data_IF_315158042144
#
_entry.id   IF_315158042144
#
_cell.length_a   1.000
_cell.length_b   1.000
_cell.length_c   1.000
_cell.angle_alpha   90.00
_cell.angle_beta   90.00
_cell.angle_gamma   90.00
#
_symmetry.space_group_name_H-M   'P 1'
#
loop_
_entity.id
_entity.type
_entity.pdbx_description
1 polymer ?
#
# COMPACT_ATOMS: atom_id res chain seq x y z
N UNK A 1 38.74 26.21 6.62
CA UNK A 1 38.24 26.11 5.13
C UNK A 1 39.38 27.03 4.70
N UNK A 2 39.93 25.87 3.37
CA UNK A 2 41.20 26.31 2.50
C UNK A 2 40.55 27.58 1.99
N UNK A 3 42.01 28.44 1.26
CA UNK A 3 40.97 29.24 0.17
C UNK A 3 41.34 29.22 -0.98
N UNK A 4 40.72 28.96 -1.65
CA UNK A 4 40.84 28.88 -3.24
C UNK A 4 41.22 30.34 -3.95
N UNK A 5 42.39 29.71 -4.59
CA UNK A 5 42.86 31.65 -5.16
C UNK A 5 42.98 31.30 -7.25
N UNK A 6 42.30 31.95 -7.57
CA UNK A 6 42.60 31.76 -9.25
C UNK A 6 43.70 32.14 -9.75
N UNK A 7 45.38 31.95 -10.58
CA UNK A 7 46.18 32.24 -10.99
C UNK A 7 46.27 32.55 -12.29
N UNK A 8 47.00 33.46 -13.29
CA UNK A 8 47.16 33.55 -14.58
C UNK A 8 48.71 33.09 -14.62
N UNK A 9 48.96 31.84 -14.89
CA UNK A 9 50.45 31.36 -15.08
C UNK A 9 51.24 32.39 -16.29
N UNK A 10 52.14 32.73 -15.47
CA UNK A 10 52.67 33.59 -16.83
C UNK A 10 53.75 33.26 -17.74
N UNK A 11 54.60 32.11 -16.34
CA UNK A 11 55.62 31.21 -17.06
C UNK A 11 56.04 30.07 -16.45
N UNK A 12 56.34 28.61 -16.78
CA UNK A 12 56.39 27.92 -15.91
C UNK A 12 57.62 27.48 -16.07
N UNK A 13 58.44 27.76 -14.75
CA UNK A 13 59.71 27.32 -14.61
C UNK A 13 60.32 26.03 -14.16
N UNK A 14 60.09 25.42 -15.20
CA UNK A 14 59.99 23.42 -14.80
C UNK A 14 61.58 23.16 -14.92
N UNK A 15 62.92 23.39 -14.21
CA UNK A 15 63.72 22.80 -14.77
C UNK A 15 63.90 21.56 -14.89
N UNK A 16 63.12 21.00 -14.95
CA UNK A 16 63.70 18.82 -14.82
C UNK A 16 61.43 18.83 -15.60
N UNK A 17 61.32 18.36 -16.92
CA UNK A 17 60.10 17.87 -17.09
C UNK A 17 58.68 17.81 -16.23
N UNK A 18 57.69 18.81 -16.91
CA UNK A 18 55.90 17.65 -16.56
C UNK A 18 56.00 17.92 -15.30
N UNK A 19 56.68 18.49 -14.39
CA UNK A 19 56.16 18.33 -12.85
C UNK A 19 56.71 19.62 -12.00
N UNK A 20 55.76 20.55 -11.11
CA UNK A 20 55.76 21.40 -10.36
C UNK A 20 55.99 20.86 -8.84
N UNK A 21 57.25 20.69 -8.43
CA UNK A 21 56.99 20.44 -7.21
C UNK A 21 57.48 21.22 -5.70
N UNK A 22 56.72 21.37 -4.95
CA UNK A 22 56.56 22.03 -3.79
C UNK A 22 56.96 21.65 -2.77
N UNK A 23 58.48 21.63 -2.61
CA UNK A 23 58.82 20.59 -1.67
C UNK A 23 59.39 21.39 -0.44
N UNK A 24 58.79 21.32 1.10
CA UNK A 24 58.57 20.26 1.60
C UNK A 24 57.11 20.62 1.30
N UNK A 25 56.21 22.06 1.32
CA UNK A 25 54.92 21.92 1.09
C UNK A 25 54.92 23.54 0.00
N UNK A 26 53.67 22.94 -0.61
CA UNK A 26 53.22 24.20 -1.43
C UNK A 26 51.42 23.91 -1.88
N UNK A 27 50.99 24.67 -2.50
CA UNK A 27 49.52 24.72 -2.51
C UNK A 27 49.58 23.73 -4.05
N UNK A 28 48.40 22.22 -3.68
CA UNK A 28 47.89 21.65 -4.56
C UNK A 28 47.18 22.63 -5.46
N UNK A 29 47.89 22.57 -7.01
CA UNK A 29 47.41 23.29 -8.55
C UNK A 29 46.51 22.27 -8.85
N UNK A 30 45.19 23.07 -9.64
CA UNK A 30 44.36 22.16 -10.18
C UNK A 30 43.89 23.01 -11.55
N UNK A 31 44.02 22.50 -12.71
CA UNK A 31 43.92 23.53 -13.84
C UNK A 31 42.28 24.11 -13.14
N UNK A 32 42.28 25.43 -13.96
CA UNK A 32 41.06 26.13 -13.73
C UNK A 32 39.61 25.39 -14.54
N UNK A 33 39.54 24.60 -15.71
CA UNK A 33 38.90 24.05 -16.65
C UNK A 33 38.38 22.41 -15.35
N UNK A 34 39.13 22.02 -15.11
CA UNK A 34 38.51 20.83 -14.16
C UNK A 34 38.19 21.30 -12.78
N UNK A 35 38.50 22.43 -11.98
CA UNK A 35 37.55 23.26 -11.21
C UNK A 35 36.83 23.70 -11.64
N UNK A 36 36.00 24.01 -12.28
CA UNK A 36 35.07 24.42 -13.17
C UNK A 36 33.93 23.50 -13.44
N UNK A 37 34.63 22.37 -14.22
CA UNK A 37 33.79 20.84 -14.42
C UNK A 37 33.46 20.64 -12.95
N UNK A 38 34.22 20.22 -12.30
CA UNK A 38 34.09 19.78 -10.68
C UNK A 38 32.73 20.89 -10.27
N UNK A 39 33.02 21.93 -10.19
CA UNK A 39 31.78 23.06 -9.36
C UNK A 39 30.74 22.76 -10.17
N UNK A 40 30.88 22.78 -11.57
CA UNK A 40 29.33 22.23 -12.38
C UNK A 40 28.62 21.14 -11.89
N UNK A 41 29.41 20.23 -12.14
CA UNK A 41 28.93 18.38 -11.91
C UNK A 41 28.51 19.00 -10.59
N UNK A 42 28.90 19.29 -9.10
CA UNK A 42 28.61 19.43 -7.72
C UNK A 42 27.23 20.16 -7.78
N UNK A 43 26.86 21.27 -8.92
CA UNK A 43 25.64 22.15 -8.76
C UNK A 43 24.63 21.12 -9.41
N UNK A 44 24.87 20.85 -10.75
CA UNK A 44 23.75 19.70 -11.29
C UNK A 44 23.58 18.43 -10.19
N UNK A 45 24.18 17.88 -9.87
CA UNK A 45 23.88 16.99 -8.35
C UNK A 45 23.17 17.96 -7.65
N UNK A 46 23.42 18.53 -7.21
CA UNK A 46 22.65 19.46 -6.08
C UNK A 46 21.49 19.76 -6.41
N UNK A 47 21.11 20.47 -7.79
CA UNK A 47 19.75 20.73 -8.08
C UNK A 47 19.05 19.14 -8.28
N UNK A 48 19.43 18.39 -8.86
CA UNK A 48 19.06 17.16 -8.91
C UNK A 48 18.55 16.58 -7.95
N UNK A 49 19.60 16.38 -6.89
CA UNK A 49 18.79 16.09 -5.12
C UNK A 49 17.43 17.06 -4.47
N UNK A 50 18.07 18.42 -4.69
CA UNK A 50 16.53 19.05 -4.22
C UNK A 50 15.01 18.75 -5.28
N UNK A 51 15.45 18.28 -6.75
CA UNK A 51 14.01 18.19 -7.19
C UNK A 51 13.78 16.68 -6.69
N UNK A 52 14.89 16.26 -6.56
CA UNK A 52 14.52 14.17 -6.20
C UNK A 52 13.20 14.83 -4.36
N UNK A 53 14.18 15.86 -3.85
CA UNK A 53 13.23 15.48 -2.44
C UNK A 53 11.71 16.29 -3.13
N UNK A 54 11.72 17.42 -3.46
CA UNK A 54 10.82 17.69 -4.10
C UNK A 54 9.16 16.82 -4.61
N UNK A 55 9.83 15.49 -5.36
CA UNK A 55 9.15 14.95 -6.03
C UNK A 55 8.21 13.72 -4.88
N UNK A 56 9.79 13.62 -4.15
CA UNK A 56 9.24 12.51 -3.02
C UNK A 56 8.59 13.30 -1.73
N UNK A 57 8.43 14.79 -1.53
CA UNK A 57 7.06 15.25 -0.93
C UNK A 57 6.37 14.73 -1.28
N UNK A 58 5.87 15.13 -2.51
CA UNK A 58 4.67 15.64 -3.61
C UNK A 58 3.73 14.00 -3.66
N UNK A 59 5.11 13.03 -3.67
CA UNK A 59 4.48 11.52 -4.07
C UNK A 59 4.14 11.19 -2.33
N UNK A 60 4.86 11.75 -1.46
CA UNK A 60 4.23 11.24 0.22
C UNK A 60 3.17 12.02 0.30
N UNK A 61 2.93 13.04 -0.12
CA UNK A 61 1.36 13.47 0.06
C UNK A 61 0.32 13.21 -0.60
N UNK A 62 0.40 12.45 -1.79
CA UNK A 62 -0.62 11.81 -2.41
C UNK A 62 -0.79 10.97 -1.73
N UNK A 63 -0.10 10.03 -1.39
CA UNK A 63 -0.10 8.60 -0.77
C UNK A 63 -0.83 8.91 0.22
N UNK A 64 -0.45 9.88 1.59
CA UNK A 64 -1.28 9.98 2.46
C UNK A 64 -2.78 10.66 2.08
N UNK A 65 -3.40 11.19 1.21
CA UNK A 65 -4.16 11.84 0.73
C UNK A 65 -4.79 10.87 -0.21
N UNK A 66 -4.29 9.44 -0.64
CA UNK A 66 -4.86 8.66 -1.19
C UNK A 66 -5.67 7.69 0.02
N UNK A 67 -4.67 7.28 0.99
CA UNK A 67 -5.09 6.68 2.39
C UNK A 67 -6.31 6.93 3.08
N UNK A 68 -6.03 8.46 3.04
CA UNK A 68 -7.62 9.33 3.76
C UNK A 68 -8.59 9.17 3.16
N UNK A 69 -8.45 9.51 1.51
CA UNK A 69 -9.48 8.53 0.86
C UNK A 69 -10.27 7.44 1.14
N UNK A 70 -9.30 6.64 1.40
CA UNK A 70 -9.59 5.10 1.54
C UNK A 70 -10.34 5.11 2.66
N UNK A 71 -9.86 5.47 3.97
CA UNK A 71 -10.35 5.70 5.13
C UNK A 71 -11.76 6.48 5.08
N UNK A 72 -12.40 7.55 4.31
CA UNK A 72 -13.50 8.10 4.33
C UNK A 72 -14.64 7.44 3.23
N UNK A 73 -14.08 6.20 2.68
CA UNK A 73 -14.72 5.36 1.95
C UNK A 73 -15.12 3.90 2.43
N UNK A 74 -14.44 3.92 3.51
CA UNK A 74 -13.74 2.24 4.33
C UNK A 74 -14.94 3.05 5.26
N UNK A 75 -15.03 3.88 6.23
CA UNK A 75 -15.56 4.25 8.01
C UNK A 75 -16.69 4.40 7.92
N UNK A 76 -17.76 3.75 7.99
CA UNK A 76 -19.26 3.84 8.58
C UNK A 76 -19.88 3.72 7.11
N UNK A 77 -19.42 3.17 5.85
CA UNK A 77 -19.91 3.25 5.14
C UNK A 77 -20.10 1.77 4.64
N UNK A 78 -20.99 1.28 3.95
CA UNK A 78 -21.72 0.09 3.94
C UNK A 78 -20.73 -1.19 3.51
N UNK A 79 -19.98 -0.64 2.48
CA UNK A 79 -18.93 -1.45 2.14
C UNK A 79 -17.61 -1.53 3.34
N UNK A 80 -17.26 -0.87 3.77
CA UNK A 80 -16.63 -0.84 5.38
C UNK A 80 -17.67 -1.88 5.77
N UNK A 81 -18.42 -1.45 6.32
CA UNK A 81 -18.86 -2.76 7.16
C UNK A 81 -18.99 -4.10 6.45
N UNK A 82 -19.19 -4.32 5.51
CA UNK A 82 -18.90 -6.00 5.16
C UNK A 82 -17.54 -6.15 5.03
N UNK A 83 -16.80 -5.78 4.97
CA UNK A 83 -15.10 -6.08 5.27
C UNK A 83 -15.17 -5.79 6.60
N UNK A 84 -15.62 -5.21 7.50
CA UNK A 84 -15.25 -5.05 8.98
C UNK A 84 -15.88 -6.89 9.79
N UNK A 85 -17.27 -7.07 8.77
CA UNK A 85 -17.64 -8.01 9.15
C UNK A 85 -16.86 -9.75 8.57
N UNK A 86 -16.36 -9.50 7.71
CA UNK A 86 -15.51 -10.49 7.21
C UNK A 86 -14.13 -10.67 7.98
N UNK A 87 -13.26 -9.55 8.75
CA UNK A 87 -12.52 -9.56 10.16
C UNK A 87 -13.20 -10.49 10.54
N UNK A 88 -14.28 -9.89 10.80
CA UNK A 88 -14.95 -10.18 11.95
C UNK A 88 -15.38 -12.12 12.23
N UNK A 89 -15.74 -12.56 11.06
CA UNK A 89 -15.88 -13.58 10.78
C UNK A 89 -14.30 -14.42 10.91
N UNK A 90 -13.28 -13.97 10.22
CA UNK A 90 -11.93 -14.53 10.36
C UNK A 90 -11.53 -14.98 11.92
N UNK A 91 -11.31 -13.36 12.53
CA UNK A 91 -10.81 -13.05 14.23
C UNK A 91 -11.37 -14.17 15.13
N UNK A 92 -12.71 -14.01 14.81
CA UNK A 92 -13.74 -14.43 16.03
C UNK A 92 -14.34 -15.84 16.11
N UNK A 93 -14.60 -15.84 14.74
CA UNK A 93 -15.66 -17.51 14.49
C UNK A 93 -14.67 -18.54 13.94
N UNK A 94 -13.25 -18.07 13.87
CA UNK A 94 -12.02 -18.72 13.58
C UNK A 94 -12.67 -19.61 12.00
N UNK A 95 -12.97 -18.37 10.87
CA UNK A 95 -13.61 -19.06 9.45
C UNK A 95 -12.30 -18.27 8.34
N UNK A 96 -11.42 -19.18 8.49
CA UNK A 96 -9.98 -18.58 7.85
C UNK A 96 -10.78 -18.67 6.25
N UNK A 97 -9.98 -17.74 5.34
CA UNK A 97 -10.03 -17.98 3.96
C UNK A 97 -9.35 -19.35 3.54
N UNK A 98 -8.48 -19.71 4.24
CA UNK A 98 -8.07 -21.25 3.79
C UNK A 98 -9.49 -22.35 4.16
N UNK A 99 -10.03 -22.28 5.32
CA UNK A 99 -11.21 -23.42 5.32
C UNK A 99 -12.34 -22.96 4.31
N UNK A 100 -12.57 -22.33 3.66
CA UNK A 100 -13.34 -21.41 2.58
C UNK A 100 -13.16 -22.09 1.54
N UNK A 101 -11.80 -22.62 1.35
CA UNK A 101 -11.57 -23.44 0.18
C UNK A 101 -11.97 -24.73 0.15
N UNK A 102 -12.59 -25.32 1.41
CA UNK A 102 -13.63 -26.21 1.02
C UNK A 102 -14.80 -26.71 1.01
N UNK A 103 -15.46 -25.41 0.68
CA UNK A 103 -16.38 -25.05 0.13
C UNK A 103 -16.86 -24.90 -0.49
N UNK A 104 -16.67 -25.99 -1.62
CA UNK A 104 -16.99 -26.00 -3.20
C UNK A 104 -18.21 -26.25 -3.51
N UNK A 105 -19.30 -26.84 -2.33
CA UNK A 105 -20.59 -27.18 -2.67
C UNK A 105 -21.75 -25.50 -2.98
N UNK A 106 -20.74 -24.44 -2.88
CA UNK A 106 -21.90 -23.02 -3.00
C UNK A 106 -22.07 -22.76 -1.65
N UNK A 107 -22.01 -23.86 -0.30
CA UNK A 107 -22.08 -23.01 0.81
C UNK A 107 -22.09 -21.66 1.25
N UNK A 108 -20.88 -20.92 1.08
CA UNK A 108 -20.62 -19.35 1.42
C UNK A 108 -22.19 -18.83 0.60
N UNK A 109 -22.23 -19.56 -0.37
CA UNK A 109 -23.47 -18.58 -1.70
C UNK A 109 -24.73 -18.49 -0.77
N UNK A 110 -25.25 -20.17 -0.41
CA UNK A 110 -26.00 -20.55 0.00
C UNK A 110 -26.31 -19.89 1.75
N UNK A 111 -25.52 -19.84 2.44
CA UNK A 111 -25.41 -18.51 3.95
C UNK A 111 -25.72 -17.26 3.19
N UNK A 112 -24.85 -16.68 2.64
CA UNK A 112 -25.48 -15.42 2.20
C UNK A 112 -26.83 -14.92 1.64
N UNK A 113 -27.31 -16.04 0.71
CA UNK A 113 -28.68 -15.86 0.11
C UNK A 113 -29.63 -15.94 1.46
N UNK A 114 -29.25 -16.94 2.73
CA UNK A 114 -29.99 -17.26 4.12
C UNK A 114 -30.25 -15.67 4.77
N UNK A 115 -29.23 -14.83 4.65
CA UNK A 115 -29.29 -13.90 5.49
C UNK A 115 -30.10 -12.89 5.03
N UNK A 116 -29.47 -13.07 3.35
CA UNK A 116 -30.09 -11.64 2.58
C UNK A 116 -31.70 -12.09 2.59
N UNK A 117 -32.50 -13.58 2.54
CA UNK A 117 -33.62 -13.72 2.73
C UNK A 117 -34.16 -13.44 4.02
N UNK A 118 -33.23 -13.93 5.00
CA UNK A 118 -33.98 -13.03 6.55
C UNK A 118 -33.93 -11.71 6.71
N UNK A 119 -33.06 -10.59 6.10
CA UNK A 119 -33.49 -9.29 6.52
C UNK A 119 -34.82 -8.62 5.87
N UNK A 120 -35.37 -9.66 5.02
CA UNK A 120 -37.30 -9.17 4.67
C UNK A 120 -38.18 -8.84 5.80
N UNK A 121 -38.62 -7.55 5.38
CA UNK A 121 -39.51 -7.39 6.57
C UNK A 121 -40.26 -9.03 6.78
N UNK A 122 -40.73 -9.30 6.17
CA UNK A 122 -42.09 -10.67 6.92
C UNK A 122 -40.85 -11.67 6.92
N UNK A 123 -40.03 -11.93 6.73
CA UNK A 123 -39.53 -12.85 7.73
C UNK A 123 -38.79 -12.18 9.19
N UNK A 124 -38.41 -11.32 9.72
CA UNK A 124 -38.43 -10.20 10.48
C UNK A 124 -39.55 -10.79 11.94
N UNK A 125 -40.98 -10.56 11.15
CA UNK A 125 -41.91 -10.50 12.01
C UNK A 125 -42.06 -12.32 12.29
N UNK A 126 -41.87 -13.24 11.72
CA UNK A 126 -41.66 -14.54 11.58
C UNK A 126 -40.34 -15.08 12.43
N UNK A 127 -39.75 -14.09 12.98
CA UNK A 127 -38.39 -14.48 14.06
C UNK A 127 -37.39 -15.01 13.25
N UNK A 128 -37.02 -14.43 11.82
CA UNK A 128 -36.29 -14.99 11.59
C UNK A 128 -35.27 -16.10 11.28
N UNK A 129 -37.01 -17.31 11.12
CA UNK A 129 -36.52 -18.50 10.87
C UNK A 129 -35.19 -19.14 9.95
N UNK A 130 -34.26 -19.69 10.35
CA UNK A 130 -33.18 -20.47 10.06
C UNK A 130 -34.13 -21.35 8.70
N UNK A 131 -33.67 -20.70 7.35
CA UNK A 131 -33.12 -21.21 5.67
C UNK A 131 -33.10 -23.06 5.90
N UNK A 132 -34.38 -23.91 4.93
CA UNK A 132 -34.01 -25.24 4.75
C UNK A 132 -33.01 -25.54 4.42
N UNK A 133 -32.24 -24.47 3.25
CA UNK A 133 -30.78 -24.60 2.70
C UNK A 133 -29.69 -23.85 3.73
N UNK A 134 -29.75 -23.72 5.07
CA UNK A 134 -28.29 -23.26 5.77
C UNK A 134 -27.33 -24.08 5.43
N UNK A 135 -26.72 -24.21 5.31
CA UNK A 135 -25.88 -25.77 4.99
C UNK A 135 -24.93 -25.62 6.23
N UNK A 136 -24.98 -24.79 7.51
CA UNK A 136 -24.23 -24.94 8.52
C UNK A 136 -25.06 -25.52 9.86
N UNK A 137 -24.36 -26.38 10.58
CA UNK A 137 -25.14 -26.55 12.06
C UNK A 137 -26.21 -24.87 12.40
N UNK A 138 -27.22 -25.55 13.17
CA UNK A 138 -28.08 -24.06 12.90
C UNK A 138 -27.58 -23.46 14.29
N UNK A 139 -26.65 -23.77 15.37
CA UNK A 139 -25.78 -22.80 16.07
C UNK A 139 -25.05 -21.63 15.28
N UNK A 140 -24.99 -21.89 14.22
CA UNK A 140 -24.04 -20.65 13.54
C UNK A 140 -25.37 -19.45 12.33
N UNK A 141 -26.14 -20.18 12.66
CA UNK A 141 -27.29 -19.27 12.11
C UNK A 141 -27.45 -18.14 13.03
N UNK A 142 -27.14 -17.42 13.32
CA UNK A 142 -27.29 -15.90 14.04
C UNK A 142 -27.90 -14.14 14.14
N UNK A 143 -29.16 -14.55 12.85
CA UNK A 143 -30.15 -13.58 12.83
C UNK A 143 -30.16 -12.07 13.75
N UNK A 144 -30.22 -11.56 12.95
CA UNK A 144 -30.14 -10.03 13.30
C UNK A 144 -31.28 -9.12 12.57
N UNK A 145 -30.81 -7.69 12.93
CA UNK A 145 -31.08 -6.65 12.03
C UNK A 145 -31.58 -6.67 10.76
N UNK A 146 -32.25 -6.30 9.96
CA UNK A 146 -32.06 -6.27 8.51
C UNK A 146 -31.06 -5.99 7.72
N UNK A 147 -30.12 -4.89 8.14
CA UNK A 147 -28.87 -4.27 7.69
C UNK A 147 -28.14 -5.29 8.11
N UNK A 148 -28.40 -5.69 8.88
CA UNK A 148 -26.48 -6.11 9.50
C UNK A 148 -27.06 -7.61 8.93
N UNK A 149 -28.00 -8.09 8.87
CA UNK A 149 -28.29 -9.34 8.29
C UNK A 149 -27.56 -10.11 6.54
N UNK A 150 -27.77 -8.55 6.05
CA UNK A 150 -27.45 -7.77 4.72
C UNK A 150 -25.99 -7.52 4.52
N UNK A 151 -25.12 -7.23 5.79
CA UNK A 151 -23.73 -7.14 5.87
C UNK A 151 -22.88 -8.70 6.05
N UNK A 152 -23.92 -9.44 6.60
CA UNK A 152 -22.98 -10.78 6.81
C UNK A 152 -23.33 -11.32 5.25
N UNK A 153 -24.50 -11.58 4.77
CA UNK A 153 -24.63 -11.73 3.57
C UNK A 153 -23.68 -11.04 2.85
N UNK A 154 -23.20 -9.75 2.42
CA UNK A 154 -22.12 -9.33 1.24
C UNK A 154 -20.65 -10.14 2.50
N UNK A 155 -20.69 -9.85 3.34
CA UNK A 155 -19.46 -10.96 3.67
C UNK A 155 -19.09 -12.29 3.44
N UNK A 156 -20.10 -12.87 3.25
CA UNK A 156 -20.32 -14.57 2.27
C UNK A 156 -19.83 -14.24 1.17
N UNK A 157 -20.82 -13.58 0.29
CA UNK A 157 -20.23 -13.28 -0.64
C UNK A 157 -19.03 -12.98 -0.99
N UNK A 158 -18.76 -12.34 -0.39
CA UNK A 158 -17.36 -11.73 -0.74
C UNK A 158 -16.05 -13.08 -0.57
N UNK A 159 -16.70 -13.33 0.50
CA UNK A 159 -15.61 -14.86 0.62
C UNK A 159 -15.94 -15.99 -0.25
N UNK A 160 -16.94 -15.87 -0.98
CA UNK A 160 -17.16 -16.88 -1.86
C UNK A 160 -16.59 -16.43 -3.21
N UNK A 161 -16.21 -15.09 -3.45
CA UNK A 161 -15.40 -14.64 -4.83
C UNK A 161 -13.84 -14.61 -4.11
N UNK A 162 -13.89 -13.99 -3.07
CA UNK A 162 -12.09 -14.68 -2.80
C UNK A 162 -11.76 -15.77 -2.87
N UNK A 163 -12.38 -16.77 -2.71
CA UNK A 163 -12.42 -18.49 -2.76
C UNK A 163 -12.80 -19.04 -4.22
N UNK A 164 -13.40 -18.52 -5.30
CA UNK A 164 -13.31 -18.82 -6.59
C UNK A 164 -11.82 -17.94 -7.33
N UNK A 165 -11.76 -16.59 -6.69
CA UNK A 165 -10.06 -16.00 -7.60
C UNK A 165 -9.16 -17.13 -7.09
N UNK A 166 -8.92 -17.20 -5.60
CA UNK A 166 -7.92 -18.18 -5.45
C UNK A 166 -7.96 -19.84 -6.20
N UNK A 167 -8.93 -20.18 -6.31
CA UNK A 167 -8.92 -21.23 -7.17
C UNK A 167 -8.15 -20.96 -8.94
N UNK A 168 -9.15 -20.30 -9.59
CA UNK A 168 -9.04 -19.52 -10.75
C UNK A 168 -7.30 -19.21 -10.54
N UNK A 169 -6.50 -18.86 -9.66
CA UNK A 169 -5.26 -18.71 -9.78
C UNK A 169 -4.24 -19.73 -9.16
N UNK A 170 -5.05 -20.71 -8.83
CA UNK A 170 -4.09 -22.28 -8.48
C UNK A 170 -3.24 -22.84 -9.95
N UNK A 171 -2.01 -22.91 -10.13
CA UNK A 171 -1.53 -23.66 -11.58
C UNK A 171 -1.50 -24.89 -11.61
#
# INVERSE_FOLDING_TARGET
MSEVHRYKVVTMLSAAGATIGYDPHGPEVVMASALDESTRLFLDAAERCIASERREKELQQRLTAAAERADVLSAGSALGDVHLERLRQIDVENRSAVDDDDYSLGQLAYAAAGYAQGSVPAQQVQGCLRPSYWPWHPRWWKPGSPRRMLVKAGALILAEIERIDRQASKP
#
